data_IF_854638137159
#
_entry.id   IF_854638137159
#
_cell.length_a   1.000
_cell.length_b   1.000
_cell.length_c   1.000
_cell.angle_alpha   90.00
_cell.angle_beta   90.00
_cell.angle_gamma   90.00
#
_symmetry.space_group_name_H-M   'P 1'
#
loop_
_entity.id
_entity.type
_entity.pdbx_description
1 polymer ?
#
# COMPACT_ATOMS: atom_id res chain seq x y z
N UNK A 1 -1.34 -14.12 5.81
CA UNK A 1 -0.44 -13.67 4.99
C UNK A 1 -0.92 -12.03 5.20
N UNK A 2 0.26 -11.74 4.75
CA UNK A 2 0.30 -10.09 4.81
C UNK A 2 0.36 -9.15 3.52
N UNK A 3 -0.36 -8.53 3.14
CA UNK A 3 -0.29 -7.85 1.50
C UNK A 3 -0.40 -6.41 1.82
N UNK A 4 0.43 -5.54 1.24
CA UNK A 4 0.45 -4.14 1.43
C UNK A 4 0.12 -3.36 -0.20
N UNK A 5 -0.65 -2.76 -0.37
CA UNK A 5 -0.35 -2.18 -1.76
C UNK A 5 0.60 -0.81 -1.14
N UNK A 6 1.23 0.17 -2.04
CA UNK A 6 1.68 1.01 -2.03
C UNK A 6 1.74 2.41 -2.60
N UNK A 7 1.24 3.44 -2.40
CA UNK A 7 0.47 4.76 -2.94
C UNK A 7 -0.74 3.85 -3.26
N UNK A 8 -1.84 3.79 -2.77
CA UNK A 8 -3.14 3.15 -2.98
C UNK A 8 -4.19 4.67 -3.14
N UNK A 9 -3.52 5.71 -3.11
CA UNK A 9 -4.59 6.73 -3.74
C UNK A 9 -5.80 6.58 -2.77
N UNK A 10 -7.06 7.09 -3.57
CA UNK A 10 -8.20 7.59 -2.94
C UNK A 10 -9.47 6.80 -3.65
N UNK A 11 -8.91 6.87 -4.48
CA UNK A 11 -10.17 5.89 -5.57
C UNK A 11 -10.22 4.97 -5.89
N UNK A 12 -11.77 4.00 -6.20
CA UNK A 12 -11.73 2.60 -6.16
C UNK A 12 -10.88 1.77 -6.90
N UNK A 13 -9.69 2.49 -7.70
CA UNK A 13 -8.27 1.89 -7.91
C UNK A 13 -7.75 1.48 -6.64
N UNK A 14 -7.53 2.03 -5.40
CA UNK A 14 -7.13 1.81 -4.13
C UNK A 14 -7.79 0.42 -4.07
N UNK A 15 -8.80 -0.43 -3.78
CA UNK A 15 -9.15 -1.42 -3.48
C UNK A 15 -9.28 -2.58 -4.51
N UNK A 16 -9.15 -2.37 -6.45
CA UNK A 16 -9.07 -3.27 -6.93
C UNK A 16 -7.52 -3.60 -7.24
N UNK A 17 -6.64 -2.85 -7.04
CA UNK A 17 -5.56 -4.03 -7.19
C UNK A 17 -5.38 -5.24 -5.73
N UNK A 18 -5.72 -5.07 -4.31
CA UNK A 18 -5.81 -5.46 -3.44
C UNK A 18 -6.75 -6.81 -3.66
N UNK A 19 -8.23 -6.62 -4.31
CA UNK A 19 -8.81 -7.53 -4.26
C UNK A 19 -8.70 -8.78 -5.35
N UNK A 20 -7.88 -8.18 -6.70
CA UNK A 20 -7.64 -8.77 -7.67
C UNK A 20 -6.26 -9.98 -6.89
N UNK A 21 -5.37 -9.50 -6.24
CA UNK A 21 -4.43 -9.82 -5.37
C UNK A 21 -4.88 -11.03 -4.92
N UNK A 22 -6.32 -11.03 -3.98
CA UNK A 22 -6.66 -11.82 -3.29
C UNK A 22 -7.51 -12.97 -3.57
N UNK A 23 -8.47 -12.55 -4.69
CA UNK A 23 -8.92 -13.40 -5.44
C UNK A 23 -7.75 -14.52 -6.12
N UNK A 24 -6.61 -14.14 -6.52
CA UNK A 24 -5.66 -14.63 -7.54
C UNK A 24 -5.13 -15.51 -6.33
N UNK A 25 -5.05 -15.30 -5.11
CA UNK A 25 -4.52 -15.96 -4.04
C UNK A 25 -5.44 -17.17 -4.01
N UNK A 26 -6.98 -16.63 -3.73
CA UNK A 26 -7.95 -17.63 -3.58
C UNK A 26 -7.97 -19.07 -4.85
N UNK A 27 -7.85 -18.51 -5.77
CA UNK A 27 -7.83 -19.08 -7.07
C UNK A 27 -6.68 -20.37 -7.13
N UNK A 28 -5.52 -19.62 -7.12
CA UNK A 28 -4.63 -20.60 -6.75
C UNK A 28 -4.28 -21.46 -5.88
N UNK A 29 -5.59 -21.44 -4.54
CA UNK A 29 -5.04 -22.30 -3.46
C UNK A 29 -5.87 -23.19 -3.60
N UNK A 30 -7.54 -22.94 -4.97
CA UNK A 30 -8.46 -23.85 -5.10
C UNK A 30 -7.75 -24.49 -6.15
N UNK A 31 -6.94 -24.27 -6.66
CA UNK A 31 -6.36 -24.94 -7.86
C UNK A 31 -5.16 -26.21 -7.26
N UNK A 32 -4.69 -25.79 -5.95
CA UNK A 32 -4.43 -26.56 -5.22
C UNK A 32 -4.48 -27.51 -4.70
N UNK A 33 -6.03 -27.52 -4.12
CA UNK A 33 -6.75 -27.85 -3.06
C UNK A 33 -6.19 -27.77 -1.66
N UNK A 34 -5.89 -26.37 -1.52
CA UNK A 34 -5.43 -26.02 -0.69
C UNK A 34 -6.10 -24.95 0.14
N UNK A 35 -6.31 -25.16 1.70
CA UNK A 35 -7.50 -23.86 1.81
C UNK A 35 -6.73 -22.42 2.03
N UNK A 36 -8.03 -21.55 1.19
CA UNK A 36 -6.97 -20.30 0.83
C UNK A 36 -6.93 -19.63 2.72
N UNK A 37 -5.24 -18.73 2.49
CA UNK A 37 -5.14 -18.83 3.90
C UNK A 37 -5.90 -17.21 4.59
N UNK A 38 -5.65 -16.91 5.82
CA UNK A 38 -6.22 -15.72 6.55
C UNK A 38 -5.26 -14.71 5.70
N UNK A 39 -5.64 -13.68 5.09
CA UNK A 39 -5.16 -12.35 4.89
C UNK A 39 -5.31 -11.02 5.38
N UNK A 40 -4.03 -10.48 5.33
CA UNK A 40 -4.03 -9.27 6.22
C UNK A 40 -3.93 -8.31 5.04
N UNK A 41 -4.67 -6.89 4.62
CA UNK A 41 -4.53 -6.22 3.16
C UNK A 41 -4.20 -4.98 4.67
N UNK A 42 -3.05 -4.08 4.17
CA UNK A 42 -2.56 -3.16 4.09
C UNK A 42 -3.00 -1.55 2.89
N UNK A 43 -3.29 -0.71 2.78
CA UNK A 43 -2.85 0.31 2.18
C UNK A 43 -2.31 1.21 2.89
N UNK A 44 -0.91 1.36 2.01
CA UNK A 44 -0.24 3.25 2.54
C UNK A 44 -0.56 4.12 1.36
N UNK A 45 -0.19 5.14 1.44
CA UNK A 45 -0.31 6.51 0.98
C UNK A 45 0.36 7.83 2.08
N UNK A 46 0.93 7.87 1.40
CA UNK A 46 1.02 9.74 2.27
C UNK A 46 0.14 10.04 3.13
N UNK A 47 0.55 10.60 4.47
CA UNK A 47 -0.62 11.36 5.17
C UNK A 47 -1.68 12.40 4.79
N UNK A 48 -1.01 12.85 3.84
CA UNK A 48 -2.26 13.83 3.33
C UNK A 48 -3.34 12.88 2.29
N UNK A 49 -3.17 11.98 1.81
CA UNK A 49 -4.27 10.93 1.22
C UNK A 49 -5.26 10.80 2.20
N UNK A 50 -6.29 10.98 1.42
CA UNK A 50 -8.18 10.67 2.22
C UNK A 50 -8.36 9.45 2.82
N UNK A 51 -7.43 9.28 3.43
CA UNK A 51 -7.93 8.00 4.05
C UNK A 51 -9.38 7.72 4.54
N UNK A 52 -10.44 8.87 5.16
CA UNK A 52 -11.31 8.31 5.30
C UNK A 52 -12.30 7.51 4.43
N UNK A 53 -11.94 8.57 2.94
CA UNK A 53 -12.82 7.26 1.76
C UNK A 53 -12.01 6.17 1.32
N UNK A 54 -10.74 6.19 1.61
CA UNK A 54 -10.13 4.42 2.05
C UNK A 54 -10.54 3.68 2.68
N UNK A 55 -11.07 3.98 4.05
CA UNK A 55 -11.59 3.26 4.85
C UNK A 55 -12.79 2.69 4.74
N UNK A 56 -13.61 3.89 4.09
CA UNK A 56 -15.42 3.69 4.18
C UNK A 56 -14.97 2.26 2.99
N UNK A 57 -14.54 2.63 1.90
CA UNK A 57 -14.25 1.52 0.65
C UNK A 57 -13.58 0.18 0.94
N UNK A 58 -12.78 0.11 1.92
CA UNK A 58 -12.33 -0.87 2.83
C UNK A 58 -13.44 -1.48 4.06
N UNK A 59 -14.40 -0.99 4.61
CA UNK A 59 -15.56 -1.54 4.67
C UNK A 59 -16.43 -2.40 4.14
N UNK A 60 -16.70 -1.63 2.94
CA UNK A 60 -17.61 -2.38 2.09
C UNK A 60 -16.73 -3.55 1.61
N UNK A 61 -15.86 -3.61 1.77
CA UNK A 61 -14.61 -4.86 0.71
C UNK A 61 -14.77 -5.80 1.85
N UNK A 62 -14.88 -5.60 2.97
CA UNK A 62 -15.00 -6.43 4.29
C UNK A 62 -16.34 -7.08 4.37
N UNK A 63 -17.63 -6.25 3.76
CA UNK A 63 -18.95 -6.98 3.76
C UNK A 63 -18.79 -8.13 2.70
N UNK A 64 -18.32 -7.29 1.53
CA UNK A 64 -18.60 -7.86 0.40
C UNK A 64 -17.78 -9.35 0.03
N UNK A 65 -16.31 -9.42 0.51
CA UNK A 65 -15.91 -10.37 0.98
C UNK A 65 -15.76 -11.60 1.96
N UNK A 66 -15.40 -12.76 1.75
CA UNK A 66 -15.38 -14.28 2.69
C UNK A 66 -14.73 -13.25 3.89
N UNK A 67 -14.93 -13.95 5.48
CA UNK A 67 -14.40 -13.18 6.16
C UNK A 67 -13.31 -13.11 6.36
N UNK A 68 -11.97 -13.49 5.81
CA UNK A 68 -11.03 -13.99 5.68
C UNK A 68 -9.67 -12.84 5.72
N UNK A 69 -10.20 -11.57 5.54
CA UNK A 69 -9.65 -10.83 5.60
C UNK A 69 -9.54 -9.63 6.75
N UNK A 70 -8.20 -8.85 7.14
CA UNK A 70 -8.15 -8.19 8.10
C UNK A 70 -7.93 -7.19 7.35
N UNK A 71 -8.38 -5.55 7.51
CA UNK A 71 -8.04 -4.74 6.66
C UNK A 71 -7.69 -3.57 7.86
N UNK A 72 -6.42 -2.61 7.24
CA UNK A 72 -5.74 -1.49 7.95
C UNK A 72 -5.25 -0.73 6.66
N UNK A 73 -4.75 0.38 7.43
CA UNK A 73 -3.88 1.69 6.27
C UNK A 73 -2.96 1.78 7.35
N UNK A 74 -1.64 1.98 6.98
CA UNK A 74 -0.24 2.82 7.23
C UNK A 74 -0.20 4.04 6.45
N UNK A 75 -0.04 5.01 7.08
CA UNK A 75 0.02 6.27 6.54
C UNK A 75 1.17 6.79 6.90
N UNK A 76 1.96 7.11 5.41
CA UNK A 76 3.36 7.78 5.08
C UNK A 76 4.03 7.73 4.21
N UNK A 77 5.59 7.50 4.37
CA UNK A 77 5.63 7.67 2.74
C UNK A 77 6.89 6.21 2.88
N UNK A 78 6.43 5.51 1.94
CA UNK A 78 6.94 4.37 1.58
C UNK A 78 8.38 4.29 1.16
N UNK A 79 9.24 5.27 1.12
CA UNK A 79 11.05 5.74 0.91
C UNK A 79 11.37 5.92 2.35
N UNK A 80 10.15 5.49 3.40
CA UNK A 80 11.02 5.41 4.78
C UNK A 80 10.39 3.95 5.10
N UNK A 81 10.96 3.68 6.48
CA UNK A 81 10.41 2.34 7.31
C UNK A 81 8.92 2.15 7.53
N UNK A 82 8.47 1.80 6.68
CA UNK A 82 6.80 1.61 7.53
C UNK A 82 6.38 0.36 8.61
N UNK A 83 7.38 -1.00 7.95
CA UNK A 83 7.01 -2.47 8.58
C UNK A 83 8.28 -2.75 9.22
N UNK A 84 7.96 -3.98 10.28
CA UNK A 84 8.97 -4.39 10.45
C UNK A 84 9.64 -5.29 9.91
N UNK A 85 10.93 -5.76 9.96
CA UNK A 85 11.43 -6.31 8.64
C UNK A 85 10.72 -8.01 8.93
N UNK A 86 10.56 -8.79 7.85
CA UNK A 86 10.19 -9.97 7.59
C UNK A 86 8.85 -9.95 7.90
N UNK A 87 7.70 -9.02 7.72
CA UNK A 87 6.37 -9.24 8.07
C UNK A 87 5.49 -9.25 7.08
N UNK A 88 5.85 -8.57 5.82
CA UNK A 88 5.12 -8.44 4.82
C UNK A 88 5.61 -9.98 3.46
N UNK A 89 4.62 -10.63 3.51
CA UNK A 89 4.56 -11.11 2.44
C UNK A 89 4.23 -10.86 0.96
N UNK A 90 3.65 -9.88 0.62
CA UNK A 90 3.46 -9.41 -0.85
C UNK A 90 3.05 -7.98 -0.68
N UNK A 91 4.42 -7.09 -1.56
CA UNK A 91 3.81 -5.96 -1.89
C UNK A 91 3.71 -5.52 -3.54
N UNK A 92 2.37 -4.84 -3.21
CA UNK A 92 2.02 -4.37 -4.60
C UNK A 92 2.01 -2.62 -4.70
N UNK A 93 2.79 -2.33 -5.57
CA UNK A 93 2.66 -0.81 -6.32
C UNK A 93 2.00 -0.69 -7.78
N UNK A 94 0.84 0.38 -7.66
CA UNK A 94 0.74 1.09 -9.06
C UNK A 94 1.22 1.92 -9.34
N UNK A 95 1.75 2.90 -10.56
CA UNK A 95 1.85 3.98 -10.61
C UNK A 95 2.65 4.86 -9.54
N UNK A 96 2.97 4.67 -8.40
CA UNK A 96 3.48 5.18 -7.33
C UNK A 96 4.92 5.71 -7.07
N UNK A 97 5.46 4.54 -7.84
CA UNK A 97 7.37 4.38 -7.68
C UNK A 97 8.28 5.39 -8.90
N UNK A 98 6.93 6.22 -9.84
CA UNK A 98 7.74 7.30 -10.19
C UNK A 98 8.08 8.15 -9.55
N UNK A 99 7.63 8.61 -8.09
CA UNK A 99 7.37 10.21 -7.66
C UNK A 99 8.43 9.98 -6.92
N UNK A 100 9.27 10.70 -7.38
CA UNK A 100 10.77 11.09 -6.32
C UNK A 100 10.35 11.03 -4.77
N UNK A 101 11.17 10.93 -4.05
CA UNK A 101 10.66 11.27 -2.62
C UNK A 101 10.91 13.26 -2.40
N UNK A 102 11.99 13.57 -3.23
CA UNK A 102 12.54 15.09 -2.87
C UNK A 102 12.73 15.46 -4.78
N UNK A 103 12.48 16.82 -4.72
CA UNK A 103 12.51 17.55 -5.62
C UNK A 103 14.00 17.57 -6.13
N UNK A 104 14.17 17.13 -7.33
CA UNK A 104 15.96 17.33 -7.79
C UNK A 104 15.93 18.60 -8.17
N UNK A 105 16.62 19.44 -7.05
CA UNK A 105 17.53 21.00 -6.72
C UNK A 105 18.46 20.87 -7.55
N UNK A 106 18.95 22.20 -8.46
CA UNK A 106 20.36 22.47 -9.10
C UNK A 106 21.61 21.87 -7.95
N UNK A 107 21.31 22.36 -6.65
CA UNK A 107 21.89 21.48 -5.54
C UNK A 107 22.42 19.89 -5.14
N UNK A 108 21.32 19.84 -5.59
CA UNK A 108 21.46 18.28 -5.66
C UNK A 108 21.94 17.10 -6.89
N UNK A 109 22.33 17.85 -7.79
CA UNK A 109 22.91 17.80 -9.11
C UNK A 109 24.29 18.23 -8.90
N UNK A 110 24.59 19.38 -8.27
CA UNK A 110 25.93 19.92 -8.38
C UNK A 110 27.03 19.27 -6.86
N UNK A 111 25.89 17.79 -6.35
CA UNK A 111 26.59 17.13 -5.08
C UNK A 111 26.46 18.78 -4.11
N UNK A 112 25.69 19.60 -3.62
CA UNK A 112 26.12 21.00 -2.81
C UNK A 112 25.11 20.32 -1.86
N UNK A 113 25.74 20.53 -0.54
CA UNK A 113 24.69 20.44 0.56
C UNK A 113 24.44 21.97 0.71
N UNK A 114 22.90 22.23 0.71
CA UNK A 114 22.19 23.44 0.92
C UNK A 114 22.35 23.64 2.13
N UNK A 115 22.84 24.60 2.74
CA UNK A 115 23.34 24.91 4.28
C UNK A 115 21.32 26.03 4.48
N UNK A 116 20.14 24.83 4.80
CA UNK A 116 19.02 25.77 4.95
C UNK A 116 19.14 26.91 6.48
N UNK A 117 19.49 27.81 5.96
CA UNK A 117 18.90 29.12 7.30
C UNK A 117 17.10 29.57 6.70
N UNK A 118 16.62 28.81 7.51
CA UNK A 118 15.56 29.14 7.63
C UNK A 118 15.17 30.79 7.85
N UNK A 119 13.97 30.93 7.15
CA UNK A 119 12.86 32.55 7.27
C UNK A 119 11.27 31.88 7.53
#
# INVERSE_FOLDING_TARGET
>A
MMIVDLGCSTGPNALALVSITVEAIHANCLQFQQPPPEVCVLLNDLPENDFNTVVKSLVTLRQSSDPVAVTGITPGSFYERLFTSESLHLVCSSNSLHWLSKHMTLMSILGMKGSSHGA
#
